data_IF_379100805800
#
_entry.id   IF_379100805800
#
_cell.length_a   1.000
_cell.length_b   1.000
_cell.length_c   1.000
_cell.angle_alpha   90.00
_cell.angle_beta   90.00
_cell.angle_gamma   90.00
#
_symmetry.space_group_name_H-M   'P 1'
#
loop_
_entity.id
_entity.type
_entity.pdbx_description
1 polymer ?
#
# COMPACT_ATOMS: atom_id res chain seq x y z
N UNK A 1 -9.10 12.78 5.83
CA UNK A 1 -7.99 13.50 5.34
C UNK A 1 -7.01 12.46 6.40
N UNK A 2 -5.68 11.89 6.23
CA UNK A 2 -4.97 11.41 7.23
C UNK A 2 -3.79 11.45 6.35
N UNK A 3 -2.62 12.39 7.73
CA UNK A 3 -1.55 12.85 7.20
C UNK A 3 -0.89 12.20 7.32
N UNK A 4 -0.29 10.66 6.43
CA UNK A 4 0.66 9.98 5.87
C UNK A 4 1.16 10.04 4.74
N UNK A 5 0.20 10.90 3.77
CA UNK A 5 0.16 10.63 1.88
C UNK A 5 1.78 10.60 1.20
N UNK A 6 3.21 10.49 2.49
CA UNK A 6 3.96 10.30 1.81
C UNK A 6 4.87 9.28 2.39
N UNK A 7 4.61 8.77 2.65
CA UNK A 7 5.14 7.65 3.75
C UNK A 7 5.86 7.97 5.02
N UNK A 8 5.61 9.40 5.32
CA UNK A 8 6.63 9.55 6.05
C UNK A 8 6.26 9.35 7.60
N UNK A 9 5.12 9.15 7.70
CA UNK A 9 4.55 8.86 9.21
C UNK A 9 3.60 7.92 9.63
N UNK A 10 3.07 7.55 10.73
CA UNK A 10 2.08 6.54 10.89
C UNK A 10 2.72 5.33 10.57
N UNK A 11 1.53 4.28 10.58
CA UNK A 11 1.58 3.02 10.27
C UNK A 11 2.47 2.07 9.25
N UNK A 12 2.30 2.89 8.12
CA UNK A 12 2.75 3.02 6.99
C UNK A 12 4.25 2.37 6.90
N UNK A 13 4.91 3.32 8.10
CA UNK A 13 6.24 2.79 8.34
C UNK A 13 7.05 1.66 9.09
N UNK A 14 5.30 1.04 9.36
CA UNK A 14 6.08 0.04 10.48
C UNK A 14 5.81 -1.06 9.19
N UNK A 15 4.95 -1.35 8.24
CA UNK A 15 4.01 -1.73 7.23
C UNK A 15 5.40 -2.33 6.21
N UNK A 16 5.98 -1.10 5.97
CA UNK A 16 7.55 -0.89 4.99
C UNK A 16 8.31 -1.20 5.51
N UNK A 17 8.89 -1.47 6.87
CA UNK A 17 9.47 -1.63 7.73
C UNK A 17 9.79 -3.35 7.27
N UNK A 18 8.94 -3.92 7.58
CA UNK A 18 8.31 -5.14 7.92
C UNK A 18 8.70 -5.90 6.38
N UNK A 19 7.81 -5.17 4.93
CA UNK A 19 7.58 -6.11 3.46
C UNK A 19 8.60 -5.34 2.98
N UNK A 20 9.44 -4.65 2.63
CA UNK A 20 10.01 -3.78 2.00
C UNK A 20 11.00 -4.21 1.00
N UNK A 21 11.90 -4.97 2.05
CA UNK A 21 12.71 -6.03 1.69
C UNK A 21 12.64 -7.76 1.23
N UNK A 22 11.02 -7.86 1.11
CA UNK A 22 10.94 -9.08 0.37
C UNK A 22 10.11 -8.95 -1.20
N UNK A 23 11.08 -9.72 -2.01
CA UNK A 23 10.49 -9.74 -3.43
C UNK A 23 9.06 -9.95 -3.50
N UNK A 24 8.54 -10.90 -2.92
CA UNK A 24 6.92 -11.39 -3.26
C UNK A 24 6.22 -10.22 -3.13
N UNK A 25 6.75 -9.02 -2.19
CA UNK A 25 5.75 -7.68 -1.55
C UNK A 25 5.22 -6.80 -2.95
N UNK A 26 4.54 -6.33 -2.94
CA UNK A 26 4.11 -5.12 -4.08
C UNK A 26 3.89 -4.08 -3.06
N UNK A 27 4.98 -2.55 -3.65
CA UNK A 27 3.95 -1.26 -2.94
C UNK A 27 3.66 -0.70 -3.87
N UNK A 28 2.66 -0.03 -3.45
CA UNK A 28 1.30 0.83 -4.47
C UNK A 28 2.08 1.97 -3.89
N UNK A 29 1.65 2.84 -4.85
CA UNK A 29 1.80 4.44 -4.36
C UNK A 29 0.23 5.10 -5.35
N UNK A 30 -0.90 5.85 -4.77
CA UNK A 30 -1.62 6.33 -5.02
C UNK A 30 -1.30 7.69 -5.36
N UNK A 31 -1.17 8.65 -6.13
CA UNK A 31 -1.50 9.99 -6.06
C UNK A 31 0.64 10.62 -5.80
N UNK A 32 0.43 12.17 -5.63
CA UNK A 32 1.86 12.48 -5.96
C UNK A 32 2.46 12.40 -4.65
N UNK A 33 3.75 12.09 -4.94
CA UNK A 33 4.91 12.22 -3.40
C UNK A 33 5.65 13.34 -3.85
N UNK A 34 5.83 14.12 -2.67
CA UNK A 34 6.89 14.94 -2.39
C UNK A 34 8.54 15.09 -2.60
N UNK A 35 9.10 16.37 -3.46
CA UNK A 35 10.61 15.93 -2.81
C UNK A 35 11.18 15.37 -1.89
N UNK A 36 12.53 14.68 -1.82
CA UNK A 36 12.87 14.56 -0.40
C UNK A 36 12.01 13.86 0.52
N UNK A 37 10.84 12.99 0.30
CA UNK A 37 9.88 12.14 1.13
C UNK A 37 10.14 10.70 1.13
N UNK A 38 10.13 9.84 2.16
CA UNK A 38 10.46 8.15 1.77
C UNK A 38 9.38 7.60 0.28
N UNK A 39 8.04 8.37 0.61
CA UNK A 39 7.42 7.99 -0.80
C UNK A 39 8.04 8.29 -1.62
N UNK A 40 8.75 8.98 -1.92
CA UNK A 40 9.40 9.59 -3.55
C UNK A 40 10.47 8.49 -3.81
N UNK A 41 11.14 8.41 -2.73
CA UNK A 41 12.35 7.59 -2.63
C UNK A 41 11.89 6.30 -3.06
N UNK A 42 10.82 5.65 -2.63
CA UNK A 42 10.19 4.58 -3.37
C UNK A 42 9.75 5.02 -4.79
N UNK A 43 9.20 5.48 -5.01
CA UNK A 43 8.57 5.98 -6.25
C UNK A 43 9.96 6.01 -7.23
N UNK A 44 10.95 6.45 -6.68
CA UNK A 44 11.79 6.98 -7.59
C UNK A 44 12.60 5.04 -7.55
N UNK A 45 12.50 4.21 -7.10
CA UNK A 45 13.46 3.07 -6.88
C UNK A 45 14.50 3.02 -6.27
N UNK A 46 14.93 3.85 -5.42
CA UNK A 46 16.18 4.00 -4.91
C UNK A 46 16.26 2.56 -4.04
N UNK A 47 17.80 1.87 -4.20
CA UNK A 47 18.34 0.80 -3.99
C UNK A 47 17.68 0.06 -2.68
N UNK A 48 18.32 1.38 -1.62
CA UNK A 48 17.94 1.68 -0.19
C UNK A 48 17.04 2.94 0.31
N UNK A 49 16.49 2.38 1.05
CA UNK A 49 15.43 3.69 1.83
C UNK A 49 15.77 3.47 3.46
N UNK A 50 15.42 4.74 3.70
CA UNK A 50 16.03 4.95 5.45
C UNK A 50 14.49 4.85 6.27
N UNK A 51 13.76 3.92 7.30
CA UNK A 51 13.03 3.95 7.49
C UNK A 51 13.03 3.72 9.04
N UNK A 52 12.34 4.86 10.13
CA UNK A 52 12.72 5.15 11.20
C UNK A 52 14.40 5.06 11.91
N UNK A 53 15.01 5.29 11.32
CA UNK A 53 16.82 5.32 11.26
C UNK A 53 17.56 4.56 10.73
N UNK A 54 16.36 3.08 10.16
CA UNK A 54 17.19 2.10 9.91
C UNK A 54 17.29 1.91 8.41
N UNK A 55 18.64 1.50 7.96
CA UNK A 55 18.73 1.26 6.40
C UNK A 55 17.56 0.05 6.10
N UNK A 56 16.81 0.01 4.79
CA UNK A 56 16.23 -1.43 4.34
C UNK A 56 16.56 -1.53 3.04
N UNK A 57 16.58 -2.74 2.07
CA UNK A 57 16.72 -2.79 1.07
C UNK A 57 15.28 -2.37 0.34
N UNK A 58 15.27 -2.16 -0.80
CA UNK A 58 13.78 -1.90 -1.97
C UNK A 58 13.98 -2.98 -2.76
N UNK A 59 13.41 -4.32 -2.45
CA UNK A 59 13.49 -5.17 -2.49
C UNK A 59 11.91 -5.40 -3.57
N UNK A 60 10.72 -5.25 -2.67
CA UNK A 60 9.34 -5.05 -3.14
C UNK A 60 9.29 -4.64 -4.35
N UNK A 61 8.68 -4.95 -5.18
CA UNK A 61 8.36 -4.55 -6.62
C UNK A 61 7.16 -3.19 -6.28
N UNK A 62 7.67 -2.37 -6.76
CA UNK A 62 7.25 -0.50 -6.42
C UNK A 62 5.97 -0.53 -8.03
N UNK A 63 4.77 -0.21 -8.01
CA UNK A 63 3.94 0.68 -8.55
C UNK A 63 3.29 1.87 -7.91
N UNK A 64 3.17 2.28 -9.11
CA UNK A 64 2.52 3.66 -9.04
C UNK A 64 1.59 3.98 -9.77
N UNK A 65 0.30 4.94 -9.26
CA UNK A 65 -0.93 4.93 -10.21
C UNK A 65 -0.84 6.75 -9.74
N UNK A 66 -1.12 7.34 -10.96
CA UNK A 66 -0.85 8.74 -11.14
C UNK A 66 -2.70 9.75 -11.59
N UNK A 67 -3.57 8.44 -10.97
CA UNK A 67 -4.94 9.03 -11.21
C UNK A 67 -5.90 9.66 -10.24
N UNK A 68 -5.50 11.31 -10.61
CA UNK A 68 -5.87 12.06 -9.46
C UNK A 68 -7.75 12.24 -9.61
N UNK A 69 -8.02 11.51 -9.01
CA UNK A 69 -9.54 11.46 -9.52
C UNK A 69 -10.16 10.11 -8.14
N UNK A 70 -11.15 10.86 -7.25
CA UNK A 70 -11.65 9.91 -6.05
C UNK A 70 -12.88 8.80 -6.86
N UNK A 71 -12.65 8.49 -8.22
CA UNK A 71 -13.68 7.71 -8.67
C UNK A 71 -12.95 7.03 -9.76
N UNK A 72 -11.22 7.55 -9.92
CA UNK A 72 -10.23 6.62 -11.06
C UNK A 72 -9.59 5.58 -10.39
N UNK A 73 -9.00 6.48 -8.80
CA UNK A 73 -8.29 5.33 -8.06
C UNK A 73 -8.93 3.90 -7.86
N UNK A 74 -10.19 3.37 -7.59
CA UNK A 74 -11.19 2.61 -7.28
C UNK A 74 -11.22 1.70 -8.56
N UNK A 75 -11.29 2.22 -9.76
CA UNK A 75 -10.88 0.57 -10.79
C UNK A 75 -9.15 0.60 -10.70
N UNK A 76 -8.53 1.18 -10.80
CA UNK A 76 -7.49 1.07 -10.40
C UNK A 76 -6.76 0.42 -9.77
N UNK A 77 -7.07 0.09 -8.36
CA UNK A 77 -6.95 -0.41 -7.04
C UNK A 77 -7.97 -2.23 -7.61
N UNK A 78 -8.50 -1.84 -8.49
CA UNK A 78 -9.02 -3.20 -8.35
C UNK A 78 -8.60 -3.88 -9.49
N UNK A 79 -8.32 -2.99 -10.69
CA UNK A 79 -7.48 -3.55 -11.97
C UNK A 79 -6.34 -4.14 -11.21
N UNK A 80 -5.48 -3.87 -10.25
CA UNK A 80 -4.12 -3.94 -9.79
C UNK A 80 -4.51 -5.44 -8.88
N UNK A 81 -5.50 -5.41 -7.85
CA UNK A 81 -6.01 -6.64 -7.16
C UNK A 81 -6.38 -7.82 -8.24
N UNK A 82 -6.79 -7.57 -9.23
CA UNK A 82 -6.98 -8.28 -10.46
C UNK A 82 -5.60 -9.40 -10.83
N UNK A 83 -4.47 -8.31 -11.21
CA UNK A 83 -3.34 -8.94 -11.72
C UNK A 83 -2.82 -9.80 -10.84
N UNK A 84 -2.82 -9.73 -9.18
CA UNK A 84 -2.43 -10.06 -7.99
C UNK A 84 -3.03 -10.77 -7.28
N UNK A 85 -4.20 -11.64 -7.68
CA UNK A 85 -5.19 -12.11 -7.21
C UNK A 85 -4.70 -13.45 -7.12
N UNK A 86 -3.88 -14.14 -8.24
CA UNK A 86 -3.17 -15.38 -7.70
C UNK A 86 -2.19 -15.59 -7.40
N UNK A 87 -1.57 -14.14 -7.16
CA UNK A 87 0.03 -14.11 -6.35
C UNK A 87 -0.12 -13.45 -4.49
N UNK A 88 -0.67 -12.82 -4.84
CA UNK A 88 -1.60 -12.31 -3.39
C UNK A 88 -1.74 -13.23 -2.27
N UNK A 89 -1.04 -13.51 -1.37
CA UNK A 89 -1.96 -14.46 -0.10
C UNK A 89 -2.78 -13.85 0.75
N UNK A 90 -2.21 -12.14 0.99
CA UNK A 90 -3.27 -11.33 1.54
C UNK A 90 -3.36 -10.41 1.35
N UNK A 91 -4.42 -9.24 0.67
CA UNK A 91 -4.12 -7.89 0.89
C UNK A 91 -4.71 -7.01 2.27
N UNK A 92 -4.05 -6.32 2.41
CA UNK A 92 -4.01 -5.43 3.39
C UNK A 92 -4.61 -4.21 3.39
N UNK A 93 -6.00 -3.72 3.64
CA UNK A 93 -6.28 -2.53 3.12
C UNK A 93 -5.96 -1.21 4.04
N UNK A 94 -5.17 -0.67 3.88
CA UNK A 94 -4.54 0.65 5.14
C UNK A 94 -5.05 1.97 5.11
N UNK A 95 -5.45 3.45 6.02
CA UNK A 95 -5.91 4.18 5.69
C UNK A 95 -6.12 4.67 4.26
N UNK A 96 -7.96 4.53 4.34
CA UNK A 96 -9.20 5.02 3.62
C UNK A 96 -10.06 5.25 4.77
N UNK A 97 -11.53 6.45 4.71
CA UNK A 97 -12.64 6.30 5.16
C UNK A 97 -13.01 4.73 5.32
N UNK A 98 -13.56 4.20 6.63
CA UNK A 98 -14.37 3.04 6.60
C UNK A 98 -15.04 2.90 5.34
N UNK A 99 -16.33 3.98 5.23
CA UNK A 99 -17.04 3.50 3.87
C UNK A 99 -16.58 2.90 2.49
N UNK A 100 -15.26 3.75 2.08
CA UNK A 100 -14.09 3.75 1.13
C UNK A 100 -13.74 2.46 1.18
N UNK A 101 -13.05 1.86 2.70
CA UNK A 101 -12.72 0.43 2.48
C UNK A 101 -12.98 -0.83 2.47
N UNK A 102 -14.48 -0.63 2.99
CA UNK A 102 -15.21 -1.41 3.06
C UNK A 102 -15.75 -1.49 1.63
N UNK A 103 -15.86 -0.58 0.80
CA UNK A 103 -16.83 -0.68 -0.47
C UNK A 103 -15.35 -1.44 -1.49
N UNK A 104 -14.18 -1.11 -1.25
CA UNK A 104 -13.09 -1.81 -1.79
C UNK A 104 -13.09 -3.24 -1.76
N UNK A 105 -13.09 -3.31 0.02
CA UNK A 105 -12.82 -4.37 0.27
C UNK A 105 -13.64 -5.82 -0.54
N UNK A 106 -15.63 -4.99 -0.59
CA UNK A 106 -16.58 -6.06 -1.07
C UNK A 106 -16.40 -6.29 -2.44
N UNK A 107 -15.47 -5.55 -3.12
CA UNK A 107 -15.27 -5.81 -4.72
C UNK A 107 -14.18 -6.61 -4.87
N UNK A 108 -13.59 -6.57 -4.03
CA UNK A 108 -12.00 -7.39 -4.19
C UNK A 108 -12.38 -9.10 -3.62
N UNK A 109 -13.64 -8.81 -2.67
CA UNK A 109 -14.05 -10.35 -2.20
C UNK A 109 -14.45 -11.30 -3.33
N UNK A 110 -15.74 -10.19 -3.91
CA UNK A 110 -16.34 -10.59 -5.27
C UNK A 110 -15.56 -10.87 -6.51
N UNK A 111 -14.20 -10.61 -6.49
CA UNK A 111 -13.29 -10.31 -7.64
C UNK A 111 -12.26 -12.06 -7.34
N UNK A 112 -12.84 -12.23 -5.79
CA UNK A 112 -11.82 -13.65 -5.61
C UNK A 112 -10.29 -13.84 -5.34
N UNK A 113 -10.52 -12.41 -4.29
CA UNK A 113 -9.02 -12.18 -3.86
C UNK A 113 -8.72 -12.71 -2.50
N UNK A 114 -7.74 -13.38 -2.10
CA UNK A 114 -7.07 -14.34 -1.52
C UNK A 114 -7.25 -13.66 0.03
N UNK A 115 -7.98 -13.59 1.58
CA UNK A 115 -8.02 -13.00 2.44
C UNK A 115 -7.91 -11.39 2.51
N UNK A 116 -8.53 -10.64 2.32
CA UNK A 116 -8.30 -9.40 2.39
C UNK A 116 -9.38 -8.76 3.37
N UNK A 117 -8.27 -7.74 4.07
CA UNK A 117 -8.49 -7.09 5.66
C UNK A 117 -8.37 -5.48 5.79
N UNK A 118 -9.45 -5.38 6.30
CA UNK A 118 -9.75 -3.68 6.64
C UNK A 118 -8.48 -3.72 8.29
N UNK A 119 -7.69 -2.98 8.14
CA UNK A 119 -6.80 -2.46 8.87
C UNK A 119 -7.44 -1.36 10.06
N UNK A 120 -8.43 -1.44 10.92
CA UNK A 120 -8.96 -1.10 12.07
C UNK A 120 -7.88 0.04 13.22
N UNK A 121 -8.24 1.22 13.31
CA UNK A 121 -7.47 1.47 14.45
C UNK A 121 -7.65 1.24 16.10
N UNK A 122 -6.75 0.47 16.26
CA UNK A 122 -6.30 -0.12 17.70
C UNK A 122 -6.13 -2.03 17.59
N UNK A 123 -6.30 -2.44 16.34
CA UNK A 123 -5.81 -3.92 16.88
C UNK A 123 -4.47 -4.52 15.91
N UNK A 124 -3.89 -4.88 16.59
CA UNK A 124 -2.26 -5.65 15.30
C UNK A 124 -3.04 -6.75 14.97
N UNK A 125 -1.82 -6.87 13.63
CA UNK A 125 -2.43 -8.27 12.90
C UNK A 125 -1.43 -9.32 13.01
N UNK A 126 -1.93 -10.12 13.71
CA UNK A 126 -0.89 -11.39 14.31
C UNK A 126 -1.01 -12.17 12.68
N UNK A 127 0.43 -12.46 12.57
CA UNK A 127 0.73 -13.53 11.28
C UNK A 127 0.86 -14.98 12.02
#
# INVERSE_FOLDING_TARGET
>A
ISAAGMCEHGRILHHLKNNIEDERNTVLIIGFQAKHTLGRKIVEREPEVKIFGVKHQLLAEVKVLNSLSAHAGRSDLLDFAEKLKDRAEKFILVHGEDESLNALKEEMDKMGCKEVIIQERGKPVEG
#
